data_IF_583753355915
#
_entry.id   IF_583753355915
#
_cell.length_a   1.000
_cell.length_b   1.000
_cell.length_c   1.000
_cell.angle_alpha   90.00
_cell.angle_beta   90.00
_cell.angle_gamma   90.00
#
_symmetry.space_group_name_H-M   'P 1'
#
loop_
_entity.id
_entity.type
_entity.pdbx_description
1 polymer ?
#
# COMPACT_ATOMS: atom_id res chain seq x y z
N UNK A 1 24.62 8.51 7.37
CA UNK A 1 24.08 9.84 6.94
C UNK A 1 24.45 10.40 5.99
N UNK A 2 23.64 10.61 4.38
CA UNK A 2 24.03 11.23 3.04
C UNK A 2 24.49 13.08 3.70
N UNK A 3 25.01 13.75 3.61
CA UNK A 3 24.80 15.32 3.73
C UNK A 3 24.17 15.76 2.94
N UNK A 4 23.41 16.69 3.36
CA UNK A 4 22.29 17.60 2.30
C UNK A 4 21.10 18.07 3.04
N UNK A 5 19.83 18.31 2.20
CA UNK A 5 18.26 18.58 2.95
C UNK A 5 17.89 17.75 2.54
N UNK A 6 17.06 16.43 3.44
CA UNK A 6 15.70 15.66 3.25
C UNK A 6 15.10 15.71 2.60
N UNK A 7 14.49 14.47 2.31
CA UNK A 7 12.98 14.66 1.25
C UNK A 7 11.82 15.43 1.79
N UNK A 8 11.38 15.97 0.73
CA UNK A 8 10.28 17.43 1.19
C UNK A 8 9.07 16.87 0.21
N UNK A 9 7.60 16.70 0.58
CA UNK A 9 6.82 16.56 -0.25
C UNK A 9 5.84 17.78 0.44
N UNK A 10 4.88 18.36 -0.67
CA UNK A 10 3.77 19.54 -0.09
C UNK A 10 2.83 19.27 -1.21
N UNK A 11 1.41 19.27 -0.51
CA UNK A 11 0.78 18.72 -1.08
C UNK A 11 -0.72 19.57 -0.71
N UNK A 12 -2.07 19.35 -1.68
CA UNK A 12 -3.08 20.41 -0.83
C UNK A 12 -4.20 19.35 -1.25
N UNK A 13 -4.93 19.71 -0.04
CA UNK A 13 -6.37 18.53 -0.19
C UNK A 13 -7.46 19.54 -0.53
N UNK A 14 -8.89 19.22 -1.24
CA UNK A 14 -9.57 19.52 -1.58
C UNK A 14 -11.39 19.53 -1.30
N UNK A 15 -12.30 20.35 -1.22
CA UNK A 15 -13.55 19.59 -1.09
C UNK A 15 -13.33 18.58 -0.44
N UNK A 16 -13.77 17.14 0.02
CA UNK A 16 -14.37 15.88 0.35
C UNK A 16 -12.47 15.29 1.19
N UNK A 17 -11.33 16.18 0.69
CA UNK A 17 -10.35 15.92 1.02
C UNK A 17 -9.81 14.39 0.77
N UNK A 18 -10.54 13.74 -0.06
CA UNK A 18 -10.06 12.30 -0.65
C UNK A 18 -8.83 11.97 -1.04
N UNK A 19 -8.27 13.08 -2.27
CA UNK A 19 -7.13 12.83 -2.71
C UNK A 19 -5.64 13.92 -2.65
N UNK A 20 -5.02 14.22 -2.26
CA UNK A 20 -3.71 15.11 -2.66
C UNK A 20 -3.25 15.93 -3.40
N UNK A 21 -3.18 16.81 -3.76
CA UNK A 21 -2.87 17.46 -4.99
C UNK A 21 -1.48 17.80 -4.93
N UNK A 22 -0.30 16.78 -5.60
CA UNK A 22 0.65 17.05 -5.55
C UNK A 22 1.25 18.70 -5.44
N UNK A 23 1.89 19.41 -4.64
CA UNK A 23 2.46 21.06 -5.12
C UNK A 23 3.90 20.69 -5.80
N UNK A 24 4.69 20.20 -4.71
CA UNK A 24 5.89 19.57 -4.92
C UNK A 24 6.68 18.71 -4.29
N UNK A 25 7.37 18.73 -5.22
CA UNK A 25 8.34 17.16 -4.71
C UNK A 25 10.07 17.25 -4.97
N UNK A 26 10.76 17.21 -3.79
CA UNK A 26 12.18 17.67 -3.65
C UNK A 26 12.78 16.27 -2.80
N UNK A 27 13.61 15.66 -3.96
CA UNK A 27 14.11 13.76 -3.43
C UNK A 27 15.01 14.45 -2.69
N UNK A 28 16.12 15.28 -3.01
CA UNK A 28 17.06 15.56 -2.41
C UNK A 28 17.96 14.72 -1.87
N UNK A 29 18.44 14.46 -0.51
CA UNK A 29 19.50 13.39 -0.55
C UNK A 29 18.86 11.85 -0.81
N UNK A 30 17.81 12.08 -0.93
CA UNK A 30 17.00 10.43 -0.75
C UNK A 30 16.83 10.18 -2.18
N UNK A 31 16.85 11.28 -3.49
CA UNK A 31 17.05 10.52 -4.42
C UNK A 31 17.94 9.56 -5.35
N UNK A 32 19.30 9.44 -3.80
CA UNK A 32 20.35 8.46 -4.36
C UNK A 32 20.56 7.09 -2.88
N UNK A 33 19.34 7.56 -2.40
CA UNK A 33 19.09 6.39 -1.48
C UNK A 33 19.16 5.37 -2.17
N UNK A 34 20.03 3.76 -1.53
CA UNK A 34 20.01 2.28 -1.52
C UNK A 34 19.63 1.62 -0.38
N UNK A 35 18.57 1.07 -0.16
CA UNK A 35 18.05 0.42 0.96
C UNK A 35 18.98 -0.92 1.22
N UNK A 36 19.86 -0.78 2.85
CA UNK A 36 21.09 -2.19 2.70
C UNK A 36 20.04 -2.47 4.27
N UNK A 37 19.73 -3.78 4.17
CA UNK A 37 18.85 -4.24 4.98
C UNK A 37 20.06 -5.11 6.11
N UNK A 38 19.90 -4.62 7.61
CA UNK A 38 20.70 -5.35 8.25
C UNK A 38 20.50 -6.71 8.31
N UNK A 39 21.50 -7.67 8.77
CA UNK A 39 21.23 -9.14 8.57
C UNK A 39 20.46 -9.56 9.75
N UNK A 40 20.20 -9.11 10.84
CA UNK A 40 19.14 -9.43 11.91
C UNK A 40 18.25 -9.31 11.49
N UNK A 41 17.96 -8.26 10.37
CA UNK A 41 16.59 -7.56 10.13
C UNK A 41 16.29 -8.63 8.94
N UNK A 42 17.07 -9.61 8.06
CA UNK A 42 16.90 -10.07 6.85
C UNK A 42 15.96 -10.88 6.55
N UNK A 43 15.34 -11.72 7.51
CA UNK A 43 14.13 -12.39 8.37
C UNK A 43 13.66 -11.51 8.52
N UNK A 44 12.05 -11.29 8.20
CA UNK A 44 11.14 -10.64 8.86
C UNK A 44 9.84 -11.62 8.57
N UNK A 45 9.18 -11.42 9.94
CA UNK A 45 7.83 -12.48 10.03
C UNK A 45 7.02 -11.78 8.64
N UNK A 46 6.88 -10.80 8.63
CA UNK A 46 5.99 -9.60 7.70
C UNK A 46 7.13 -8.42 7.41
N UNK A 47 7.43 -8.82 5.83
CA UNK A 47 7.85 -7.56 4.92
C UNK A 47 6.48 -6.54 4.22
N UNK A 48 7.08 -5.46 4.89
CA UNK A 48 6.14 -4.09 4.51
C UNK A 48 7.21 -3.40 3.47
N UNK A 49 6.93 -3.48 2.20
CA UNK A 49 7.51 -2.21 1.74
C UNK A 49 6.25 -1.00 1.14
N UNK A 50 6.50 0.12 2.63
CA UNK A 50 5.65 1.22 2.14
C UNK A 50 6.36 1.82 0.53
N UNK A 51 5.14 3.04 0.62
CA UNK A 51 5.59 3.61 -0.77
C UNK A 51 7.05 4.29 -1.13
N UNK A 52 7.85 3.76 -1.97
CA UNK A 52 9.07 3.62 -1.84
C UNK A 52 9.27 3.95 -3.77
N UNK A 53 10.33 4.14 -4.37
CA UNK A 53 10.25 4.00 -5.94
C UNK A 53 10.31 2.29 -6.14
N UNK A 54 9.68 1.73 -7.48
CA UNK A 54 9.64 0.12 -7.07
C UNK A 54 10.85 -0.68 -7.71
N UNK A 55 11.71 0.06 -7.89
CA UNK A 55 13.23 -0.77 -8.12
C UNK A 55 14.02 -0.55 -6.47
N UNK A 56 13.97 0.22 -5.35
CA UNK A 56 13.80 -0.07 -4.14
C UNK A 56 13.35 -0.72 -3.30
N UNK A 57 11.88 -1.12 -3.63
CA UNK A 57 10.99 -2.24 -3.16
C UNK A 57 11.73 -3.41 -3.59
N UNK A 58 11.94 -3.68 -4.91
CA UNK A 58 12.68 -5.00 -4.94
C UNK A 58 13.90 -5.08 -4.64
N UNK A 59 15.08 -4.31 -4.61
CA UNK A 59 16.25 -4.15 -3.92
C UNK A 59 16.33 -4.38 -2.06
N UNK A 60 15.10 -3.94 -2.09
CA UNK A 60 14.73 -5.08 -0.08
C UNK A 60 13.81 -6.10 -0.03
N UNK A 61 13.21 -6.49 -0.74
CA UNK A 61 12.67 -7.95 -1.52
C UNK A 61 13.79 -9.03 -1.47
N UNK A 62 14.89 -8.54 -2.66
CA UNK A 62 15.70 -9.33 -2.87
C UNK A 62 16.89 -9.33 -1.53
N UNK A 63 16.82 -8.80 -0.80
CA UNK A 63 17.90 -8.52 0.64
C UNK A 63 17.12 -9.42 1.93
N UNK A 64 15.72 -9.93 1.48
CA UNK A 64 14.88 -10.20 2.93
C UNK A 64 14.14 -11.62 2.33
N UNK A 65 14.18 -12.41 3.38
CA UNK A 65 13.21 -13.38 3.34
C UNK A 65 12.05 -13.60 4.64
N UNK A 66 11.31 -13.09 4.23
CA UNK A 66 9.61 -13.16 5.19
C UNK A 66 9.18 -14.57 5.31
N UNK A 67 9.63 -14.51 6.62
CA UNK A 67 8.54 -16.01 7.60
C UNK A 67 7.30 -15.93 7.18
N UNK A 68 6.33 -15.07 6.61
CA UNK A 68 4.56 -15.46 6.22
C UNK A 68 4.38 -14.43 5.09
N UNK A 69 4.42 -13.04 5.35
CA UNK A 69 3.97 -12.09 3.84
C UNK A 69 4.68 -11.27 3.85
N UNK A 70 4.85 -10.99 1.90
CA UNK A 70 5.80 -9.76 1.59
C UNK A 70 4.00 -8.78 1.17
N UNK A 71 4.11 -7.26 1.81
CA UNK A 71 2.82 -6.24 1.68
C UNK A 71 3.79 -5.65 0.85
N UNK A 72 2.80 -4.82 -0.19
CA UNK A 72 3.28 -4.13 -1.01
C UNK A 72 2.51 -2.75 -0.39
N UNK A 73 2.72 -1.04 -0.81
CA UNK A 73 1.98 -0.10 -1.02
C UNK A 73 2.77 0.69 -1.80
N UNK A 74 2.37 1.37 -3.10
CA UNK A 74 2.36 2.65 -3.96
C UNK A 74 1.74 3.95 -4.06
N UNK A 75 2.13 4.37 -4.95
CA UNK A 75 1.30 5.97 -5.67
C UNK A 75 1.40 5.97 -6.47
N UNK A 76 0.50 6.82 -7.12
CA UNK A 76 0.16 7.56 -8.46
C UNK A 76 1.72 7.53 -9.31
N UNK A 77 2.55 8.42 -8.08
CA UNK A 77 3.75 8.62 -9.40
C UNK A 77 4.47 7.57 -10.01
N UNK A 78 4.39 6.61 -9.00
CA UNK A 78 4.98 5.10 -10.30
C UNK A 78 4.17 4.83 -10.85
N UNK A 79 3.20 4.53 -11.13
CA UNK A 79 2.18 4.40 -11.74
C UNK A 79 2.31 5.47 -13.13
N UNK A 80 2.82 6.49 -12.87
CA UNK A 80 2.99 7.50 -14.06
C UNK A 80 4.25 7.24 -14.63
N UNK A 81 5.64 7.09 -13.74
CA UNK A 81 6.64 7.22 -14.14
C UNK A 81 7.40 5.91 -14.54
N UNK A 82 7.11 4.75 -13.44
CA UNK A 82 7.41 3.60 -13.45
C UNK A 82 6.70 2.10 -13.20
N UNK A 83 5.88 2.28 -13.85
CA UNK A 83 4.81 1.17 -14.24
C UNK A 83 5.20 -0.20 -14.35
N UNK A 84 6.13 -0.23 -15.48
CA UNK A 84 6.46 -1.47 -15.88
C UNK A 84 7.06 -2.22 -14.47
N UNK A 85 8.12 -1.62 -13.57
CA UNK A 85 8.81 -1.82 -12.69
C UNK A 85 8.37 -2.17 -11.33
N UNK A 86 6.90 -1.40 -11.27
CA UNK A 86 5.73 -1.78 -10.33
C UNK A 86 4.92 -2.67 -10.43
N UNK A 87 4.80 -3.00 -11.48
CA UNK A 87 3.83 -4.37 -12.04
C UNK A 87 4.72 -5.21 -11.43
N UNK A 88 6.22 -5.99 -12.09
CA UNK A 88 7.02 -6.48 -11.20
C UNK A 88 6.89 -6.77 -9.86
N UNK A 89 7.11 -5.72 -8.91
CA UNK A 89 7.29 -5.38 -7.44
C UNK A 89 5.27 -5.94 -7.38
N UNK A 90 4.30 -5.93 -7.44
CA UNK A 90 3.18 -6.10 -6.96
C UNK A 90 3.23 -7.56 -7.18
N UNK A 91 3.52 -8.43 -8.55
CA UNK A 91 3.82 -9.88 -8.69
C UNK A 91 4.60 -10.64 -7.75
N UNK A 92 6.04 -9.72 -6.40
CA UNK A 92 6.24 -10.44 -5.86
C UNK A 92 5.71 -10.74 -4.61
N UNK A 93 4.79 -9.70 -4.21
CA UNK A 93 3.95 -9.07 -3.20
C UNK A 93 3.08 -10.52 -2.94
N UNK A 94 2.84 -10.88 -2.00
CA UNK A 94 1.49 -11.75 -1.33
C UNK A 94 0.43 -10.79 -1.19
N UNK A 95 0.87 -9.42 -0.44
CA UNK A 95 -0.62 -8.33 -0.48
C UNK A 95 -0.39 -7.32 -1.36
N UNK A 96 -0.67 -6.60 -2.04
CA UNK A 96 -0.91 -5.31 -2.30
C UNK A 96 -1.93 -4.19 -2.09
N UNK A 97 -1.36 -3.16 -1.76
CA UNK A 97 -2.54 -2.18 -0.95
C UNK A 97 -2.32 -0.93 -1.72
N UNK A 98 -3.33 -0.52 -2.63
CA UNK A 98 -3.43 0.67 -3.34
C UNK A 98 -4.89 1.07 -2.44
N UNK A 99 -4.70 2.65 -3.85
CA UNK A 99 -6.77 3.70 -3.76
C UNK A 99 -7.19 3.33 -4.73
N UNK A 100 -8.17 3.53 -5.04
CA UNK A 100 -9.46 3.00 -5.94
C UNK A 100 -8.91 3.87 -7.32
N UNK A 101 -8.43 5.28 -7.33
CA UNK A 101 -7.50 6.08 -8.37
C UNK A 101 -6.28 5.11 -9.15
N UNK A 102 -5.66 4.85 -7.81
CA UNK A 102 -4.70 4.10 -8.39
C UNK A 102 -4.79 2.74 -9.69
N UNK A 103 -5.86 2.14 -8.89
CA UNK A 103 -6.44 0.49 -9.65
C UNK A 103 -6.78 1.08 -10.79
N UNK A 104 -7.97 1.83 -11.35
CA UNK A 104 -8.14 2.63 -12.56
C UNK A 104 -6.83 2.50 -13.26
N UNK A 105 -5.98 4.14 -12.86
CA UNK A 105 -4.80 3.89 -13.34
C UNK A 105 -4.17 2.71 -13.79
N UNK A 106 -4.04 1.66 -12.98
CA UNK A 106 -2.83 0.80 -13.51
C UNK A 106 -3.69 -0.03 -14.36
N UNK A 107 -5.26 -0.60 -14.50
CA UNK A 107 -5.86 -1.17 -15.16
C UNK A 107 -6.42 -0.29 -16.46
N UNK A 108 -6.31 0.81 -16.58
CA UNK A 108 -7.04 1.46 -17.14
C UNK A 108 -8.59 1.53 -17.61
N UNK A 109 -9.32 0.99 -16.69
CA UNK A 109 -10.69 0.01 -16.10
C UNK A 109 -11.37 1.31 -15.45
N UNK A 110 -12.23 2.01 -15.63
CA UNK A 110 -13.61 2.93 -14.70
C UNK A 110 -14.17 1.50 -13.56
N UNK A 111 -14.44 0.47 -13.79
CA UNK A 111 -15.25 -0.67 -12.97
C UNK A 111 -14.11 -1.10 -12.04
N UNK A 112 -13.95 -0.64 -10.82
CA UNK A 112 -13.69 -0.86 -9.94
C UNK A 112 -13.16 -2.49 -9.66
N UNK A 113 -14.66 -3.67 -9.47
CA UNK A 113 -14.40 -4.73 -9.50
C UNK A 113 -13.62 -5.66 -10.60
N UNK A 114 -13.86 -4.95 -11.51
CA UNK A 114 -13.08 -6.05 -12.99
C UNK A 114 -11.50 -5.30 -13.34
N UNK A 115 -11.19 -4.38 -12.50
CA UNK A 115 -9.60 -3.61 -12.73
C UNK A 115 -8.83 -4.75 -11.44
N UNK A 116 -9.59 -4.83 -10.24
CA UNK A 116 -9.39 -5.69 -9.43
C UNK A 116 -8.56 -6.98 -9.97
N UNK A 117 -9.97 -7.52 -10.50
CA UNK A 117 -9.52 -8.87 -11.35
C UNK A 117 -8.34 -9.15 -12.14
N UNK A 118 -8.35 -7.84 -13.00
CA UNK A 118 -7.62 -7.91 -14.03
C UNK A 118 -6.01 -7.77 -13.82
N UNK A 119 -5.78 -6.69 -12.56
CA UNK A 119 -4.28 -6.36 -11.48
C UNK A 119 -3.71 -7.95 -11.23
N UNK A 120 -5.19 -8.71 -10.29
CA UNK A 120 -4.95 -9.91 -9.83
C UNK A 120 -4.15 -10.54 -10.89
N UNK A 121 -4.76 -10.82 -11.96
CA UNK A 121 -4.32 -11.74 -12.96
C UNK A 121 -3.07 -11.28 -13.44
N UNK A 122 -3.06 -10.11 -13.75
CA UNK A 122 -1.81 -9.86 -14.45
C UNK A 122 -0.43 -9.58 -13.68
N UNK A 123 -0.48 -9.64 -12.53
CA UNK A 123 0.31 -9.65 -11.59
C UNK A 123 0.73 -10.73 -10.55
N UNK A 124 -0.33 -11.49 -10.82
CA UNK A 124 -0.69 -12.86 -9.85
C UNK A 124 -0.76 -12.83 -8.54
N UNK A 125 -0.58 -11.49 -8.20
CA UNK A 125 -0.73 -11.38 -6.76
C UNK A 125 -2.42 -12.00 -5.69
N UNK A 126 -2.28 -12.74 -5.06
CA UNK A 126 -2.96 -13.23 -4.03
C UNK A 126 -4.34 -12.50 -3.50
N UNK A 127 -3.77 -11.48 -3.10
CA UNK A 127 -4.63 -10.49 -2.41
C UNK A 127 -4.65 -9.29 -2.50
N UNK A 128 -5.21 -8.46 -3.56
CA UNK A 128 -5.34 -7.06 -3.63
C UNK A 128 -6.41 -6.01 -3.09
N UNK A 129 -6.06 -5.45 -1.72
CA UNK A 129 -6.76 -4.71 -1.28
C UNK A 129 -6.64 -3.27 -1.84
N UNK A 130 -7.90 -2.21 -2.04
CA UNK A 130 -8.12 -0.88 -2.50
C UNK A 130 -9.08 0.01 -1.74
N UNK A 131 -8.53 0.78 -0.77
CA UNK A 131 -8.42 1.79 -0.42
C UNK A 131 -9.80 2.35 -1.35
N UNK A 132 -10.86 3.18 -0.41
CA UNK A 132 -12.06 3.99 -0.84
C UNK A 132 -12.55 5.50 -0.04
N UNK A 133 -11.78 5.40 0.45
CA UNK A 133 -11.74 7.03 1.64
C UNK A 133 -13.08 6.88 2.43
N UNK A 134 -13.81 7.76 2.37
CA UNK A 134 -14.93 7.32 2.96
C UNK A 134 -15.80 5.97 2.44
N UNK A 135 -15.89 5.47 1.44
CA UNK A 135 -16.16 4.40 1.20
C UNK A 135 -15.75 2.91 1.41
N UNK A 136 -14.79 3.37 2.05
CA UNK A 136 -14.20 1.93 2.83
C UNK A 136 -13.56 1.39 2.24
N UNK A 137 -13.19 -0.08 2.12
CA UNK A 137 -11.90 -1.01 1.56
C UNK A 137 -12.97 -2.13 0.96
N UNK A 138 -12.04 -2.53 -0.26
CA UNK A 138 -12.64 -3.55 -1.37
C UNK A 138 -11.07 -4.51 -1.27
N UNK A 139 -11.11 -5.65 -0.72
CA UNK A 139 -10.17 -6.93 -1.02
C UNK A 139 -10.49 -8.09 -1.78
N UNK A 140 -9.48 -8.16 -2.72
CA UNK A 140 -9.70 -9.37 -3.75
C UNK A 140 -8.72 -10.51 -3.03
N UNK A 141 -9.20 -11.75 -2.63
CA UNK A 141 -8.04 -12.88 -1.68
C UNK A 141 -8.58 -14.25 -2.93
N UNK A 142 -7.50 -14.56 -3.22
CA UNK A 142 -8.01 -15.76 -4.00
C UNK A 142 -9.24 -16.18 -4.94
N UNK A 143 -9.67 -14.77 -5.37
CA UNK A 143 -11.01 -14.86 -5.83
C UNK A 143 -12.25 -14.91 -5.05
N UNK A 144 -12.17 -14.12 -4.13
CA UNK A 144 -13.50 -13.85 -2.87
C UNK A 144 -13.18 -12.24 -3.07
N UNK A 145 -14.23 -11.67 -2.66
CA UNK A 145 -14.48 -10.56 -2.46
C UNK A 145 -15.01 -10.00 -1.26
N UNK A 146 -14.42 -9.31 -0.67
CA UNK A 146 -14.31 -8.54 0.51
C UNK A 146 -14.41 -7.43 0.14
N UNK A 147 -15.19 -6.80 1.10
CA UNK A 147 -16.04 -5.21 1.40
C UNK A 147 -16.45 -4.98 2.56
N UNK A 148 -15.82 -3.87 2.90
CA UNK A 148 -16.01 -2.66 4.65
C UNK A 148 -16.32 -2.14 4.37
N UNK A 149 -17.25 -1.32 5.28
CA UNK A 149 -17.21 0.21 5.26
C UNK A 149 -15.80 1.23 6.28
N UNK A 150 -16.41 2.34 5.55
CA UNK A 150 -14.88 3.13 6.11
C UNK A 150 -16.21 3.48 8.01
N UNK A 151 -15.26 3.59 8.87
CA UNK A 151 -15.74 4.27 10.20
C UNK A 151 -16.59 5.50 9.83
N UNK A 152 -17.47 6.12 10.13
CA UNK A 152 -18.14 7.15 9.77
C UNK A 152 -17.45 8.13 10.59
N UNK A 153 -17.04 9.05 9.93
CA UNK A 153 -16.19 10.69 10.86
C UNK A 153 -16.82 11.67 10.38
N UNK A 154 -17.53 12.68 11.38
CA UNK A 154 -18.16 13.83 10.68
C UNK A 154 -16.74 15.06 10.53
N UNK A 155 -15.54 14.65 10.88
CA UNK A 155 -14.56 16.17 10.77
C UNK A 155 -13.34 15.71 10.32
N UNK A 156 -13.26 15.84 9.56
CA UNK A 156 -11.65 15.06 8.47
C UNK A 156 -10.62 16.57 8.89
N UNK A 157 -9.59 16.88 9.34
CA UNK A 157 -8.69 17.65 10.09
C UNK A 157 -7.61 17.81 9.00
N UNK A 158 -6.67 16.34 8.97
CA UNK A 158 -5.87 16.08 7.39
C UNK A 158 -5.87 14.52 7.67
N UNK A 159 -6.12 14.20 6.32
CA UNK A 159 -5.76 12.65 6.44
C UNK A 159 -4.62 12.05 5.83
N UNK A 160 -3.49 13.04 6.00
CA UNK A 160 -1.76 12.53 5.43
C UNK A 160 -1.62 11.53 6.64
N UNK A 161 -1.16 10.47 5.86
CA UNK A 161 -1.00 9.37 6.80
C UNK A 161 -1.90 7.90 7.62
N UNK A 162 -3.37 8.64 6.38
CA UNK A 162 -4.22 7.30 6.74
C UNK A 162 -3.82 6.19 6.27
N UNK A 163 -3.44 6.42 5.08
CA UNK A 163 -2.95 4.86 4.29
C UNK A 163 -2.07 4.55 4.75
N UNK A 164 -0.66 4.99 5.51
CA UNK A 164 0.26 4.10 6.42
C UNK A 164 -0.33 4.05 7.59
N UNK A 165 -1.29 4.28 8.25
CA UNK A 165 -1.65 3.89 9.36
C UNK A 165 -2.54 2.67 9.34
N UNK A 166 -3.29 2.38 8.19
CA UNK A 166 -3.94 1.52 7.59
C UNK A 166 -3.56 0.41 7.81
N UNK A 167 -2.22 0.39 6.65
CA UNK A 167 -0.99 -0.46 6.08
C UNK A 167 -0.19 -0.77 7.24
N UNK A 168 0.17 0.00 7.83
CA UNK A 168 1.01 -0.72 9.12
C UNK A 168 -0.01 -1.88 10.29
N UNK A 169 -1.13 -0.97 10.72
CA UNK A 169 -1.97 -1.55 11.36
C UNK A 169 -2.65 -3.30 10.69
N UNK A 170 -2.57 -3.23 9.60
CA UNK A 170 -3.00 -4.52 8.62
C UNK A 170 -1.58 -5.02 8.82
N UNK A 171 -0.80 -4.75 8.78
CA UNK A 171 0.58 -5.38 8.80
C UNK A 171 0.83 -6.30 10.22
N UNK A 172 0.25 -5.06 11.37
CA UNK A 172 0.53 -5.66 12.52
C UNK A 172 -0.15 -6.89 12.55
N UNK A 173 -1.53 -6.59 12.65
CA UNK A 173 -3.00 -7.78 12.52
C UNK A 173 -2.07 -9.22 12.18
N UNK A 174 -1.92 -9.15 10.81
CA UNK A 174 -1.65 -9.97 10.06
C UNK A 174 -0.06 -10.38 10.57
N UNK A 175 0.82 -10.01 11.24
CA UNK A 175 2.01 -10.31 11.71
C UNK A 175 1.74 -11.87 12.95
N UNK A 176 0.71 -11.62 13.66
CA UNK A 176 -0.07 -12.50 14.72
C UNK A 176 -0.27 -13.54 14.20
N UNK A 177 -0.48 -14.04 13.20
CA UNK A 177 -1.39 -15.24 12.24
C UNK A 177 -0.37 -16.60 11.88
N UNK A 178 -0.71 -17.17 11.69
CA UNK A 178 0.08 -19.06 11.53
C UNK A 178 -0.24 -19.20 10.06
N UNK A 179 0.91 -20.07 8.87
CA UNK A 179 0.61 -20.36 7.82
C UNK A 179 0.12 -19.36 6.77
N UNK A 180 -0.72 -20.07 5.94
CA UNK A 180 -1.15 -19.19 4.97
C UNK A 180 -2.31 -18.10 5.00
N UNK A 181 -2.43 -16.96 4.99
CA UNK A 181 -3.59 -15.79 5.53
C UNK A 181 -5.15 -16.44 3.92
N UNK A 182 -5.87 -16.53 5.45
CA UNK A 182 -7.25 -16.39 5.33
C UNK A 182 -7.88 -15.34 4.62
N UNK A 183 -8.94 -16.09 4.27
CA UNK A 183 -10.07 -14.64 4.04
C UNK A 183 -10.58 -14.42 5.35
N UNK A 184 -10.98 -14.55 6.28
CA UNK A 184 -11.31 -14.76 7.82
C UNK A 184 -10.33 -13.30 8.24
N UNK A 185 -9.12 -14.10 8.47
CA UNK A 185 -8.19 -13.41 9.11
C UNK A 185 -8.07 -12.07 8.56
N UNK A 186 -8.02 -12.12 6.82
CA UNK A 186 -7.75 -10.64 6.42
C UNK A 186 -9.02 -9.95 6.10
N UNK A 187 -9.88 -10.12 6.39
CA UNK A 187 -11.64 -9.80 7.00
C UNK A 187 -11.17 -8.94 8.09
N UNK A 188 -10.84 -10.13 9.31
CA UNK A 188 -10.16 -9.32 10.84
C UNK A 188 -9.55 -8.06 10.78
N UNK A 189 -8.14 -8.38 9.78
CA UNK A 189 -7.40 -7.70 9.76
C UNK A 189 -7.60 -6.14 9.25
N UNK A 190 -8.80 -6.21 7.71
CA UNK A 190 -9.08 -4.85 7.72
C UNK A 190 -9.76 -4.24 8.30
N UNK A 191 -10.60 -4.83 8.98
CA UNK A 191 -11.44 -4.69 10.38
C UNK A 191 -10.52 -3.11 10.96
N UNK A 192 -9.50 -3.68 11.43
CA UNK A 192 -8.35 -3.15 12.27
C UNK A 192 -7.91 -1.78 11.85
N UNK A 193 -7.40 -2.18 10.85
CA UNK A 193 -6.65 -0.77 10.05
C UNK A 193 -7.65 -0.14 9.52
N UNK A 194 -9.20 -0.17 9.41
CA UNK A 194 -9.97 0.49 8.86
C UNK A 194 -10.46 1.40 10.64
N UNK A 195 -10.55 0.99 11.51
CA UNK A 195 -11.24 1.28 12.52
C UNK A 195 -9.45 2.47 13.09
N UNK A 196 -8.00 1.97 12.97
CA UNK A 196 -6.89 2.52 13.43
C UNK A 196 -6.36 3.66 12.25
N UNK A 197 -6.81 3.60 10.62
CA UNK A 197 -6.94 4.38 10.13
C UNK A 197 -7.59 5.82 10.02
N UNK A 198 -8.75 5.64 10.87
CA UNK A 198 -9.84 6.22 11.29
C UNK A 198 -9.73 7.73 12.68
N UNK A 199 -8.58 7.53 13.26
CA UNK A 199 -7.77 7.83 14.58
C UNK A 199 -7.00 8.94 14.29
N UNK A 200 -6.58 8.51 12.49
CA UNK A 200 -5.65 9.71 11.82
C UNK A 200 -6.18 11.23 11.47
N UNK A 201 -7.00 11.47 11.06
CA UNK A 201 -7.94 11.80 10.62
C UNK A 201 -8.15 13.43 10.85
#
# INVERSE_FOLDING_TARGET
>A
VAEGETFRWEGSYQGAMAEAETLATHLNVFEHFQPAVPAELASPRVLFCANLHPDLQRSVMDQTTPGRLTMLDSMNLWITIAKPSLLDVMGRADLVIINDGEARMLSEDENLVRAMHELAAATQTSTLIVKRGEHGVLALHNGDLVALPAVPTANVVDPTGCGDTFAGALAARLSCGEGNLTTAELRDGLMVATVMASFTL
#
